data_IF_660165718733
#
_entry.id   IF_660165718733
#
_cell.length_a   1.000
_cell.length_b   1.000
_cell.length_c   1.000
_cell.angle_alpha   90.00
_cell.angle_beta   90.00
_cell.angle_gamma   90.00
#
_symmetry.space_group_name_H-M   'P 1'
#
loop_
_entity.id
_entity.type
_entity.pdbx_description
1 polymer ?
#
# COMPACT_ATOMS: atom_id res chain seq x y z
N UNK A 1 6.53 17.58 -1.46
CA UNK A 1 6.30 17.48 -0.27
C UNK A 1 7.13 15.64 0.33
N UNK A 2 7.81 15.57 1.13
CA UNK A 2 8.30 14.34 2.03
C UNK A 2 7.58 13.08 2.25
N UNK A 3 7.27 11.91 1.84
CA UNK A 3 6.37 11.14 2.66
C UNK A 3 7.49 9.37 2.83
N UNK A 4 7.52 8.84 3.77
CA UNK A 4 8.06 7.44 3.75
C UNK A 4 7.43 6.40 3.20
N UNK A 5 7.49 5.79 2.26
CA UNK A 5 6.52 4.74 1.80
C UNK A 5 7.23 2.87 2.06
N UNK A 6 6.65 1.93 2.37
CA UNK A 6 7.21 1.10 3.14
C UNK A 6 9.03 1.45 3.48
N UNK A 7 8.88 1.95 4.49
CA UNK A 7 10.47 2.51 5.24
C UNK A 7 11.35 3.45 4.47
N UNK A 8 10.89 3.79 2.90
CA UNK A 8 11.62 4.31 1.85
C UNK A 8 10.91 6.02 2.17
N UNK A 9 12.05 7.07 1.74
CA UNK A 9 11.71 8.29 2.11
C UNK A 9 11.62 8.47 0.34
N UNK A 10 10.89 9.26 0.13
CA UNK A 10 10.22 9.65 -1.21
C UNK A 10 9.96 10.85 -1.30
N UNK A 11 10.55 11.76 -2.04
CA UNK A 11 10.14 13.30 -2.53
C UNK A 11 8.39 13.39 -3.42
N UNK A 12 7.73 13.23 -3.41
CA UNK A 12 6.90 13.56 -4.33
C UNK A 12 6.03 15.26 -4.37
N UNK A 13 5.65 15.40 -5.31
CA UNK A 13 5.29 16.88 -5.71
C UNK A 13 4.12 17.05 -4.91
N UNK A 14 4.19 18.11 -4.21
CA UNK A 14 3.04 18.65 -3.13
C UNK A 14 1.53 18.70 -4.40
N UNK A 15 0.70 18.17 -3.93
CA UNK A 15 -0.15 18.10 -4.91
C UNK A 15 -2.16 18.03 -4.11
N UNK A 16 -2.58 19.40 -4.33
CA UNK A 16 -3.74 18.96 -3.25
C UNK A 16 -4.73 17.85 -3.66
N UNK A 17 -5.09 17.27 -4.97
CA UNK A 17 -5.34 16.22 -5.37
C UNK A 17 -5.09 14.56 -4.94
N UNK A 18 -3.98 15.00 -5.09
CA UNK A 18 -3.17 13.87 -4.75
C UNK A 18 -3.86 12.86 -3.30
N UNK A 19 -4.73 11.58 -3.71
CA UNK A 19 -4.94 10.68 -2.93
C UNK A 19 -4.56 9.55 -2.59
N UNK A 20 -4.01 8.66 -1.79
CA UNK A 20 -3.61 7.33 -1.60
C UNK A 20 -4.13 6.74 -3.07
N UNK A 21 -5.25 6.80 -3.93
CA UNK A 21 -5.09 5.85 -5.08
C UNK A 21 -4.60 6.49 -5.83
N UNK A 22 -4.12 7.80 -6.28
CA UNK A 22 -3.26 8.21 -7.20
C UNK A 22 -1.55 7.92 -6.86
N UNK A 23 -1.91 7.61 -5.40
CA UNK A 23 -0.20 7.02 -5.47
C UNK A 23 -0.17 5.95 -5.79
N UNK A 24 -1.12 4.82 -5.16
CA UNK A 24 -0.85 3.32 -5.80
C UNK A 24 -0.94 3.44 -6.69
N UNK A 25 -1.61 4.16 -8.08
CA UNK A 25 -1.45 3.81 -9.47
C UNK A 25 -0.05 4.37 -9.92
N UNK A 26 0.61 5.61 -9.34
CA UNK A 26 1.86 5.80 -9.62
C UNK A 26 2.93 4.77 -9.44
N UNK A 27 2.57 4.24 -8.58
CA UNK A 27 3.47 2.97 -7.86
C UNK A 27 2.98 1.46 -8.58
N UNK A 28 2.25 1.57 -9.89
CA UNK A 28 2.06 0.63 -11.04
C UNK A 28 1.70 -0.78 -10.06
N UNK A 29 1.22 -0.03 -8.58
CA UNK A 29 0.69 -1.90 -8.08
C UNK A 29 -0.79 -2.41 -8.40
N UNK A 30 -0.06 -3.73 -9.59
CA UNK A 30 -0.84 -4.17 -10.72
C UNK A 30 -1.72 -5.56 -9.59
N UNK A 31 -1.51 -5.07 -8.31
CA UNK A 31 -2.23 -5.73 -7.67
C UNK A 31 -3.13 -4.74 -6.02
N UNK A 32 -3.50 -3.89 -6.94
CA UNK A 32 -4.55 -2.75 -6.01
C UNK A 32 -5.66 -3.19 -5.51
N UNK A 33 -6.08 -4.93 -5.87
CA UNK A 33 -7.48 -5.41 -5.37
C UNK A 33 -6.94 -6.01 -3.68
N UNK A 34 -5.62 -6.19 -3.48
CA UNK A 34 -4.82 -6.94 -2.65
C UNK A 34 -3.74 -6.58 -1.35
N UNK A 35 -3.55 -5.02 -1.92
CA UNK A 35 -3.08 -4.48 -0.74
C UNK A 35 -3.51 -3.38 0.11
N UNK A 36 -3.21 -3.72 1.43
CA UNK A 36 -3.34 -3.24 2.59
C UNK A 36 -2.43 -2.11 2.51
N UNK A 37 -3.33 -0.84 2.63
CA UNK A 37 -2.28 0.28 2.92
C UNK A 37 -2.62 1.30 4.55
N UNK A 38 -1.53 0.93 4.93
CA UNK A 38 -1.56 1.43 6.73
C UNK A 38 -0.69 3.23 6.44
N UNK A 39 -1.58 4.03 7.12
CA UNK A 39 -1.01 5.22 7.32
C UNK A 39 -0.78 5.84 8.58
N UNK A 40 0.43 6.28 8.88
CA UNK A 40 0.94 6.56 9.86
C UNK A 40 0.74 5.34 11.41
N UNK A 41 0.46 3.96 10.98
CA UNK A 41 0.03 3.30 12.07
C UNK A 41 -1.14 2.93 12.11
N UNK A 42 -1.64 3.42 11.39
CA UNK A 42 -3.67 3.21 10.96
C UNK A 42 -4.24 2.96 9.36
N UNK A 43 -4.49 1.08 9.64
CA UNK A 43 -5.02 0.71 8.57
C UNK A 43 -6.46 1.29 8.15
N UNK A 44 -5.89 2.23 6.63
CA UNK A 44 -7.04 2.48 5.82
C UNK A 44 -8.02 1.87 4.92
N UNK A 45 -9.08 1.96 4.97
CA UNK A 45 -9.89 1.32 3.93
C UNK A 45 -9.73 1.28 2.67
N UNK A 46 -9.72 0.73 1.70
CA UNK A 46 -9.92 0.84 0.21
C UNK A 46 -10.34 1.85 -0.12
N UNK A 47 -12.07 1.90 0.45
CA UNK A 47 -12.76 3.16 -0.40
C UNK A 47 -12.22 4.26 0.61
N UNK A 48 -11.77 4.44 1.40
CA UNK A 48 -10.90 5.66 2.10
C UNK A 48 -9.76 5.74 0.97
N UNK A 49 -9.91 5.14 0.15
CA UNK A 49 -8.10 5.79 -1.10
C UNK A 49 -8.34 6.98 -1.65
N UNK A 50 -9.84 7.16 -2.28
CA UNK A 50 -10.04 8.25 -2.89
C UNK A 50 -9.69 9.44 -2.35
N UNK A 51 -10.71 8.76 -0.84
CA UNK A 51 -11.15 10.20 0.10
C UNK A 51 -10.17 10.64 0.49
N UNK A 52 -9.06 9.86 1.14
CA UNK A 52 -7.66 10.24 2.20
C UNK A 52 -6.80 11.25 1.11
N UNK A 53 -6.51 12.66 1.68
CA UNK A 53 -5.32 13.05 0.90
C UNK A 53 -3.52 12.50 1.72
N UNK A 54 -2.83 12.63 0.99
CA UNK A 54 -1.63 12.42 0.92
C UNK A 54 -0.87 13.40 2.08
N UNK A 55 -0.39 14.02 3.13
CA UNK A 55 0.63 14.90 2.75
C UNK A 55 2.35 14.54 3.43
N UNK A 56 2.36 15.82 3.77
CA UNK A 56 4.30 15.51 3.87
C UNK A 56 4.50 14.91 5.04
N UNK A 57 5.18 13.97 5.45
CA UNK A 57 5.65 14.16 6.39
C UNK A 57 4.95 12.54 6.66
N UNK A 58 4.05 12.23 5.94
CA UNK A 58 3.09 10.41 6.21
C UNK A 58 4.11 9.22 5.95
N UNK A 59 4.09 8.13 6.77
CA UNK A 59 4.41 6.95 6.67
C UNK A 59 3.13 6.35 6.12
N UNK A 60 4.02 6.00 4.94
CA UNK A 60 2.89 4.56 4.01
C UNK A 60 3.79 3.53 4.21
N UNK A 61 3.15 2.51 4.86
CA UNK A 61 2.98 1.02 4.44
C UNK A 61 1.83 -0.06 3.87
N UNK A 62 2.66 -0.87 2.70
CA UNK A 62 2.21 -1.51 1.54
C UNK A 62 1.98 -3.26 1.78
N UNK A 63 1.01 -3.26 3.04
CA UNK A 63 0.88 -4.68 3.05
C UNK A 63 0.41 -5.69 2.33
N UNK A 64 0.58 -6.46 1.20
CA UNK A 64 0.12 -7.57 0.63
C UNK A 64 -0.06 -8.63 1.68
N UNK A 65 -1.22 -9.04 1.53
CA UNK A 65 -1.65 -10.25 2.14
C UNK A 65 -1.68 -11.24 0.88
N UNK A 66 -0.58 -12.07 0.47
CA UNK A 66 -0.64 -12.87 -0.23
C UNK A 66 -0.54 -13.98 0.78
N UNK A 67 -2.48 -14.28 1.39
CA UNK A 67 -3.29 -15.75 1.97
C UNK A 67 -1.91 -16.57 2.05
N UNK A 68 -1.57 -17.03 2.98
CA UNK A 68 -0.46 -18.18 3.48
C UNK A 68 -1.62 -19.31 3.18
N UNK A 69 -2.51 -19.73 2.18
CA UNK A 69 -2.76 -21.21 2.45
C UNK A 69 -1.36 -21.98 2.55
N UNK A 70 -0.88 -22.49 3.19
CA UNK A 70 -0.30 -23.72 3.95
C UNK A 70 -0.01 -24.84 2.36
N UNK A 71 1.19 -24.38 1.85
CA UNK A 71 1.69 -25.57 0.46
C UNK A 71 1.51 -26.51 1.47
N UNK A 72 0.81 -27.20 2.11
CA UNK A 72 0.82 -28.88 2.54
C UNK A 72 1.27 -29.48 1.05
N UNK A 73 2.58 -30.02 1.01
CA UNK A 73 2.77 -30.77 -0.22
C UNK A 73 2.98 -32.31 0.17
N UNK A 74 1.84 -32.88 -0.10
CA UNK A 74 1.59 -34.26 0.01
C UNK A 74 3.15 -34.94 -0.86
N UNK A 75 4.11 -34.54 -0.45
CA UNK A 75 5.17 -35.60 -1.30
C UNK A 75 4.89 -37.32 -1.27
N UNK A 76 3.79 -37.66 -1.48
CA UNK A 76 3.74 -39.04 -1.38
C UNK A 76 4.55 -39.38 -2.46
N UNK A 77 5.76 -39.96 -1.65
CA UNK A 77 6.56 -41.15 -2.66
C UNK A 77 6.07 -42.35 -2.98
N UNK A 78 6.11 -42.61 -4.19
CA UNK A 78 5.78 -43.87 -5.03
C UNK A 78 7.21 -43.91 -6.04
#
# INVERSE_FOLDING_TARGET
MQITINGKETTVPENSERTIDSLLEELDVSQRLYVTVELNGEIIDREAYATTPVKGGDAFEFLYFMGGGSATFPHSRQ
#
